data_IF_162739547496
#
_entry.id   IF_162739547496
#
_cell.length_a   1.000
_cell.length_b   1.000
_cell.length_c   1.000
_cell.angle_alpha   90.00
_cell.angle_beta   90.00
_cell.angle_gamma   90.00
#
_symmetry.space_group_name_H-M   'P 1'
#
loop_
_entity.id
_entity.type
_entity.pdbx_description
1 polymer ?
#
# COMPACT_ATOMS: atom_id res chain seq x y z
N UNK A 1 15.58 -15.19 -28.86
CA UNK A 1 16.28 -14.83 -27.97
C UNK A 1 15.44 -15.42 -26.77
N UNK A 2 16.46 -17.05 -26.30
CA UNK A 2 15.93 -17.59 -25.18
C UNK A 2 15.79 -16.25 -23.71
N UNK A 3 14.81 -15.79 -22.91
CA UNK A 3 15.02 -14.97 -21.64
C UNK A 3 14.64 -16.16 -20.45
N UNK A 4 16.38 -15.93 -19.93
CA UNK A 4 17.02 -16.85 -18.95
C UNK A 4 16.00 -16.65 -17.99
N UNK A 5 14.94 -17.90 -17.41
CA UNK A 5 15.01 -17.83 -16.09
C UNK A 5 15.88 -17.83 -14.97
N UNK A 6 16.50 -16.48 -14.23
CA UNK A 6 17.23 -16.42 -13.12
C UNK A 6 16.26 -16.51 -11.61
N UNK A 7 17.12 -18.00 -11.16
CA UNK A 7 16.40 -18.63 -10.25
C UNK A 7 18.01 -17.89 -9.13
N UNK A 8 17.76 -17.05 -8.19
CA UNK A 8 18.29 -17.07 -7.27
C UNK A 8 18.21 -17.50 -5.56
N UNK A 9 19.33 -18.74 -5.68
CA UNK A 9 18.95 -19.41 -4.26
C UNK A 9 20.13 -18.83 -3.14
N UNK A 10 19.82 -19.64 -2.05
CA UNK A 10 20.76 -19.58 -0.77
C UNK A 10 20.24 -19.15 0.41
N UNK A 11 19.30 -20.16 1.32
CA UNK A 11 19.47 -20.04 2.41
C UNK A 11 20.05 -21.41 3.12
N UNK A 12 21.02 -21.29 4.20
CA UNK A 12 21.73 -21.73 4.46
C UNK A 12 20.95 -23.01 5.08
N UNK A 13 21.18 -24.88 5.21
CA UNK A 13 20.43 -25.78 5.42
C UNK A 13 20.50 -25.17 7.16
N UNK A 14 19.62 -25.85 7.53
CA UNK A 14 19.35 -26.55 8.92
C UNK A 14 18.74 -28.11 8.48
N UNK A 15 19.11 -28.94 8.83
CA UNK A 15 18.40 -30.45 8.54
C UNK A 15 16.93 -30.38 9.42
N UNK A 16 16.15 -31.21 8.54
CA UNK A 16 14.43 -30.93 9.31
C UNK A 16 14.42 -32.52 8.98
N UNK A 17 13.85 -33.00 9.82
CA UNK A 17 13.18 -34.55 9.89
C UNK A 17 11.88 -34.87 9.22
N UNK A 18 10.94 -33.79 8.83
CA UNK A 18 9.85 -34.12 7.62
C UNK A 18 9.88 -32.37 6.95
N UNK A 19 9.76 -32.95 5.94
CA UNK A 19 9.22 -32.03 4.91
C UNK A 19 9.08 -30.78 5.29
N UNK A 20 8.96 -29.54 4.86
CA UNK A 20 8.35 -28.22 5.50
C UNK A 20 7.05 -28.37 4.52
N UNK A 21 5.74 -27.83 4.81
CA UNK A 21 4.73 -27.35 4.10
C UNK A 21 5.05 -26.49 3.55
N UNK A 22 5.29 -26.49 1.80
CA UNK A 22 5.44 -24.77 1.10
C UNK A 22 4.04 -24.10 1.00
N UNK A 23 4.10 -22.98 1.08
CA UNK A 23 3.01 -21.57 1.16
C UNK A 23 3.70 -20.40 0.15
N UNK A 24 2.78 -20.27 -0.87
CA UNK A 24 2.94 -19.80 -2.14
C UNK A 24 2.63 -18.17 -2.25
N UNK A 25 3.20 -17.38 -2.31
CA UNK A 25 3.39 -16.25 -2.06
C UNK A 25 3.32 -15.20 -3.77
N UNK A 26 2.70 -14.76 -4.34
CA UNK A 26 2.14 -14.49 -5.36
C UNK A 26 2.27 -12.61 -5.47
N UNK A 27 2.73 -11.99 -6.53
CA UNK A 27 3.09 -10.42 -6.61
C UNK A 27 3.25 -10.05 -8.04
N UNK A 28 2.50 -9.21 -8.71
CA UNK A 28 2.22 -9.16 -9.87
C UNK A 28 3.57 -8.21 -10.33
N UNK A 29 4.43 -7.44 -9.02
CA UNK A 29 5.45 -6.73 -9.31
C UNK A 29 6.06 -6.80 -8.33
N UNK A 30 7.67 -6.15 -8.36
CA UNK A 30 8.83 -5.43 -7.05
C UNK A 30 8.74 -4.32 -6.81
N UNK A 31 7.91 -3.77 -6.78
CA UNK A 31 7.97 -1.83 -6.73
C UNK A 31 7.65 -1.68 -5.61
N UNK A 32 8.49 -0.29 -5.24
CA UNK A 32 7.94 0.40 -3.74
C UNK A 32 6.22 0.56 -3.40
N UNK A 33 5.46 0.11 -4.76
CA UNK A 33 3.81 0.42 -4.55
C UNK A 33 3.39 -0.10 -3.49
N UNK A 34 1.86 -0.05 -3.33
CA UNK A 34 1.29 -0.46 -2.14
C UNK A 34 1.17 -1.70 -1.81
N UNK A 35 0.61 -2.26 -2.98
CA UNK A 35 0.67 -3.83 -2.74
C UNK A 35 1.48 -4.75 -2.82
N UNK A 36 2.76 -4.46 -3.97
CA UNK A 36 4.05 -5.50 -3.26
C UNK A 36 4.55 -5.22 -2.25
N UNK A 37 4.71 -4.09 -1.53
CA UNK A 37 5.31 -4.04 -0.27
C UNK A 37 4.38 -4.81 0.72
N UNK A 38 2.47 -5.05 0.67
CA UNK A 38 2.06 -5.62 1.38
C UNK A 38 2.32 -6.94 1.44
N UNK A 39 1.91 -7.66 0.44
CA UNK A 39 2.62 -8.82 0.24
C UNK A 39 3.96 -9.57 0.69
N UNK A 40 4.80 -8.45 0.55
CA UNK A 40 6.35 -8.85 1.09
C UNK A 40 6.54 -8.73 2.97
N UNK A 41 5.60 -7.98 3.26
CA UNK A 41 5.32 -7.55 5.15
C UNK A 41 4.61 -9.11 5.28
N UNK A 42 3.68 -9.15 5.09
CA UNK A 42 3.01 -10.95 5.20
C UNK A 42 4.23 -11.83 5.03
N UNK A 43 4.74 -12.18 3.60
CA UNK A 43 5.85 -12.97 3.49
C UNK A 43 7.18 -12.80 4.66
N UNK A 44 7.08 -11.94 5.39
CA UNK A 44 8.65 -11.58 6.13
C UNK A 44 7.55 -12.35 7.45
N UNK A 45 6.38 -11.79 7.94
CA UNK A 45 5.95 -12.46 9.13
C UNK A 45 5.53 -13.98 9.17
N UNK A 46 5.21 -14.70 7.56
CA UNK A 46 5.30 -16.18 7.60
C UNK A 46 6.82 -16.33 7.72
N UNK A 47 7.44 -16.16 7.09
CA UNK A 47 8.94 -16.55 6.93
C UNK A 47 9.79 -16.77 8.58
N UNK A 48 8.91 -15.45 9.68
CA UNK A 48 9.41 -15.33 10.93
C UNK A 48 9.18 -16.38 12.13
N UNK A 49 7.29 -16.56 11.91
CA UNK A 49 6.51 -16.89 13.01
C UNK A 49 5.69 -18.24 11.82
N UNK A 50 6.00 -18.84 11.20
CA UNK A 50 5.39 -19.87 10.68
C UNK A 50 6.39 -20.63 10.67
N UNK A 51 5.89 -22.15 10.74
CA UNK A 51 6.89 -23.23 10.22
C UNK A 51 6.67 -23.55 9.13
N UNK A 52 6.44 -23.27 7.95
CA UNK A 52 6.46 -23.32 6.37
C UNK A 52 7.43 -22.79 5.55
N UNK A 53 7.75 -23.64 4.42
CA UNK A 53 8.49 -23.15 2.91
C UNK A 53 8.04 -21.72 2.63
N UNK A 54 8.43 -20.55 2.54
CA UNK A 54 7.73 -20.05 1.64
C UNK A 54 8.66 -19.58 0.01
N UNK A 55 7.89 -19.51 -0.28
CA UNK A 55 8.48 -19.32 -2.20
C UNK A 55 7.10 -18.01 -2.44
N UNK A 56 8.34 -17.51 -3.44
CA UNK A 56 7.79 -16.32 -4.27
C UNK A 56 7.67 -16.92 -5.63
N UNK A 57 6.41 -16.11 -6.13
CA UNK A 57 6.29 -15.69 -7.78
C UNK A 57 6.08 -14.21 -7.80
N UNK A 58 7.48 -13.56 -8.67
CA UNK A 58 7.11 -11.92 -9.23
C UNK A 58 6.65 -12.12 -10.39
N UNK A 59 5.63 -11.63 -11.06
CA UNK A 59 5.43 -11.76 -12.58
C UNK A 59 6.30 -10.62 -13.38
N UNK A 60 6.56 -9.76 -12.44
CA UNK A 60 8.02 -8.90 -12.98
C UNK A 60 8.36 -8.31 -11.53
N UNK A 61 9.85 -8.17 -12.17
CA UNK A 61 10.79 -7.41 -10.97
C UNK A 61 10.68 -6.27 -10.98
N UNK A 62 11.80 -5.45 -9.88
CA UNK A 62 11.40 -4.57 -9.71
C UNK A 62 12.26 -3.77 -7.92
N UNK A 63 12.44 -3.20 -7.43
CA UNK A 63 13.50 -2.59 -6.89
C UNK A 63 13.48 -3.55 -4.85
N UNK A 64 12.48 -4.39 -4.75
CA UNK A 64 12.24 -5.38 -3.87
C UNK A 64 12.10 -6.52 -4.36
N UNK A 65 13.08 -6.98 -5.17
CA UNK A 65 12.68 -8.13 -5.32
C UNK A 65 13.97 -8.66 -4.59
N UNK A 66 15.49 -8.29 -4.68
CA UNK A 66 16.18 -8.69 -3.12
C UNK A 66 15.42 -9.53 -1.98
N UNK A 67 14.89 -8.18 -1.31
CA UNK A 67 13.42 -8.33 -0.64
C UNK A 67 13.25 -9.42 -0.12
N UNK A 68 12.37 -10.44 -1.29
CA UNK A 68 11.54 -11.46 -1.79
C UNK A 68 12.61 -12.50 -1.35
N UNK A 69 13.70 -12.53 -2.32
CA UNK A 69 14.91 -13.61 -2.46
C UNK A 69 15.57 -13.68 -1.38
N UNK A 70 15.85 -12.95 -0.32
CA UNK A 70 16.57 -12.79 0.71
C UNK A 70 15.78 -13.73 1.70
N UNK A 71 13.87 -13.91 1.66
CA UNK A 71 13.45 -14.48 2.42
C UNK A 71 12.70 -15.44 2.38
N UNK A 72 12.81 -16.22 1.15
CA UNK A 72 11.76 -17.46 0.13
C UNK A 72 12.70 -17.62 -1.40
N UNK A 73 12.10 -19.03 -1.94
CA UNK A 73 12.87 -19.09 -3.18
C UNK A 73 11.68 -18.33 -3.75
N UNK A 74 12.82 -17.27 -4.59
CA UNK A 74 11.88 -16.69 -5.33
C UNK A 74 11.73 -16.45 -7.10
N UNK A 75 10.80 -16.73 -7.90
CA UNK A 75 11.34 -16.78 -9.45
C UNK A 75 10.56 -15.23 -9.38
N UNK A 76 10.90 -14.88 -10.66
CA UNK A 76 10.98 -13.36 -11.43
C UNK A 76 10.36 -14.13 -12.98
N UNK A 77 9.37 -14.08 -13.30
CA UNK A 77 8.74 -14.33 -15.05
C UNK A 77 9.38 -13.74 -15.76
N UNK A 78 9.28 -12.23 -15.49
CA UNK A 78 10.05 -11.12 -16.34
C UNK A 78 9.15 -11.34 -17.66
N UNK A 79 7.93 -11.52 -17.13
CA UNK A 79 6.76 -11.04 -18.50
C UNK A 79 6.29 -10.42 -18.82
N UNK A 80 5.56 -9.93 -20.18
CA UNK A 80 5.06 -8.71 -20.49
C UNK A 80 3.54 -8.73 -19.94
N UNK A 81 3.18 -7.67 -19.41
CA UNK A 81 1.78 -7.23 -18.74
C UNK A 81 0.64 -7.68 -19.37
N UNK A 82 0.36 -8.02 -21.28
CA UNK A 82 -0.25 -8.23 -21.91
C UNK A 82 -0.46 -9.63 -22.25
N UNK A 83 0.26 -10.39 -22.19
CA UNK A 83 0.60 -11.85 -22.63
C UNK A 83 -0.07 -12.92 -21.66
N UNK A 84 -1.23 -12.73 -21.24
CA UNK A 84 -2.17 -13.44 -19.98
C UNK A 84 -2.00 -15.16 -20.40
N UNK A 85 -2.28 -15.62 -21.49
CA UNK A 85 -2.26 -17.11 -22.26
C UNK A 85 -1.20 -18.22 -21.99
N UNK A 86 0.64 -17.23 -22.28
CA UNK A 86 1.32 -17.95 -21.88
C UNK A 86 1.86 -17.89 -20.48
N UNK A 87 1.55 -16.68 -19.87
CA UNK A 87 1.68 -16.65 -18.09
C UNK A 87 1.11 -17.54 -17.50
N UNK A 88 0.13 -17.95 -17.93
CA UNK A 88 -0.41 -19.23 -17.34
C UNK A 88 -0.31 -20.68 -17.21
N UNK A 89 0.33 -21.08 -18.40
CA UNK A 89 1.40 -22.28 -18.82
C UNK A 89 2.75 -22.41 -18.36
N UNK A 90 3.16 -21.28 -18.49
CA UNK A 90 4.56 -21.43 -17.77
C UNK A 90 4.71 -21.67 -16.19
N UNK A 91 3.68 -20.41 -15.58
CA UNK A 91 3.19 -20.96 -14.17
C UNK A 91 3.21 -22.41 -13.87
N UNK A 92 2.33 -22.94 -14.34
CA UNK A 92 1.59 -24.17 -14.56
C UNK A 92 2.84 -25.24 -14.95
N UNK A 93 3.38 -25.03 -16.08
CA UNK A 93 4.76 -25.62 -16.03
C UNK A 93 5.77 -25.53 -15.06
N UNK A 94 6.33 -24.86 -14.55
CA UNK A 94 6.97 -24.41 -13.26
C UNK A 94 6.54 -24.97 -11.90
N UNK A 95 5.37 -25.06 -11.81
CA UNK A 95 4.83 -25.44 -10.56
C UNK A 95 4.83 -26.89 -10.89
N UNK A 96 4.91 -27.70 -11.93
CA UNK A 96 4.82 -29.23 -12.05
C UNK A 96 6.31 -29.89 -12.36
N UNK A 97 7.12 -28.92 -12.88
CA UNK A 97 8.50 -29.16 -12.37
C UNK A 97 9.44 -29.71 -10.77
N UNK A 98 8.73 -29.18 -10.10
CA UNK A 98 8.88 -29.11 -9.14
C UNK A 98 8.70 -30.58 -8.11
N UNK A 99 8.53 -31.76 -8.84
CA UNK A 99 7.93 -33.16 -8.70
C UNK A 99 7.29 -33.80 -7.61
N UNK A 100 6.07 -33.72 -7.37
CA UNK A 100 5.31 -34.52 -6.59
C UNK A 100 5.24 -32.88 -5.28
N UNK A 101 5.68 -31.96 -5.20
CA UNK A 101 5.66 -30.99 -3.76
C UNK A 101 4.79 -29.60 -4.32
N UNK A 102 3.52 -30.19 -4.91
CA UNK A 102 2.98 -28.94 -5.01
C UNK A 102 3.04 -27.67 -3.46
N UNK A 103 2.81 -26.35 -3.22
CA UNK A 103 2.36 -25.49 -2.60
C UNK A 103 0.75 -25.85 -1.61
N UNK A 104 1.02 -25.98 -0.34
CA UNK A 104 -0.23 -26.56 0.11
C UNK A 104 -1.52 -25.48 -0.01
N UNK A 105 -0.92 -24.27 -0.27
CA UNK A 105 -1.79 -23.01 -0.77
C UNK A 105 -0.99 -21.69 -0.93
N UNK A 106 -1.66 -20.75 -1.61
CA UNK A 106 -0.71 -19.27 -2.44
C UNK A 106 -1.95 -18.42 -1.84
N UNK A 107 -1.03 -17.86 -1.39
CA UNK A 107 -1.65 -16.39 -1.14
C UNK A 107 -1.98 -15.18 -3.14
N UNK A 108 -2.29 -14.81 -3.25
CA UNK A 108 -2.24 -14.15 -4.69
C UNK A 108 -2.66 -12.68 -4.59
N UNK A 109 -1.73 -11.96 -4.57
CA UNK A 109 -2.02 -10.26 -3.99
C UNK A 109 -2.25 -9.56 -5.55
N UNK A 110 -3.51 -8.60 -5.20
CA UNK A 110 -3.61 -7.68 -6.61
C UNK A 110 -4.92 -8.38 -7.42
N UNK A 111 -5.79 -7.76 -7.83
CA UNK A 111 -6.60 -8.57 -9.24
C UNK A 111 -5.04 -8.99 -10.18
N UNK A 112 -4.23 -7.81 -10.60
CA UNK A 112 -2.91 -7.97 -11.32
C UNK A 112 -2.00 -9.89 -11.26
N UNK A 113 -2.67 -10.44 -10.21
CA UNK A 113 -2.13 -11.30 -10.03
C UNK A 113 -3.42 -12.68 -10.38
N UNK A 114 -4.55 -12.51 -11.55
CA UNK A 114 -5.85 -13.04 -11.56
C UNK A 114 -4.85 -14.02 -12.86
N UNK A 115 -4.38 -14.36 -13.60
CA UNK A 115 -3.68 -15.18 -14.48
C UNK A 115 -3.07 -16.20 -14.02
N UNK A 116 -2.35 -15.65 -13.05
CA UNK A 116 -1.63 -17.01 -11.97
C UNK A 116 -2.42 -17.86 -11.58
N UNK A 117 -3.10 -17.13 -10.69
CA UNK A 117 -4.08 -17.81 -10.01
C UNK A 117 -5.09 -19.01 -10.56
N UNK A 118 -5.31 -18.71 -11.94
CA UNK A 118 -5.81 -19.68 -12.25
C UNK A 118 -5.20 -20.80 -12.30
N UNK A 119 -3.64 -20.72 -12.98
CA UNK A 119 -2.81 -21.90 -13.23
C UNK A 119 -3.11 -22.45 -12.05
N UNK A 120 -2.68 -22.16 -10.55
CA UNK A 120 -2.78 -21.91 -9.44
C UNK A 120 -4.23 -23.40 -8.93
N UNK A 121 -5.35 -22.82 -9.77
CA UNK A 121 -6.62 -23.41 -9.11
C UNK A 121 -6.58 -24.89 -10.30
N UNK A 122 -6.16 -24.79 -11.60
CA UNK A 122 -5.99 -26.48 -12.05
C UNK A 122 -4.98 -27.27 -11.77
N UNK A 123 -4.27 -26.48 -10.60
CA UNK A 123 -3.61 -27.74 -9.87
C UNK A 123 -3.91 -28.16 -8.46
N UNK A 124 -5.42 -27.73 -8.62
CA UNK A 124 -6.07 -27.67 -7.11
C UNK A 124 -5.35 -26.98 -5.86
N UNK A 125 -4.43 -26.30 -6.48
CA UNK A 125 -3.65 -25.51 -4.81
C UNK A 125 -4.90 -24.50 -4.61
N UNK A 126 -5.03 -24.65 -2.90
CA UNK A 126 -6.29 -23.57 -2.53
C UNK A 126 -5.56 -21.73 -2.99
N UNK A 127 -6.52 -21.32 -3.36
CA UNK A 127 -6.29 -19.71 -3.40
C UNK A 127 -6.63 -18.73 -2.10
N UNK A 128 -6.13 -17.85 -1.90
CA UNK A 128 -6.71 -16.62 -1.07
C UNK A 128 -6.18 -15.60 -1.82
N UNK A 129 -7.23 -14.84 -2.28
CA UNK A 129 -6.77 -13.54 -3.19
C UNK A 129 -7.13 -12.13 -2.24
N UNK A 130 -6.05 -11.25 -2.13
CA UNK A 130 -6.06 -10.10 -1.68
C UNK A 130 -6.42 -8.98 -2.75
N UNK A 131 -7.85 -8.41 -2.82
CA UNK A 131 -7.91 -7.34 -3.67
C UNK A 131 -7.97 -6.05 -3.49
N UNK A 132 -7.21 -5.36 -3.35
CA UNK A 132 -6.71 -4.16 -3.44
C UNK A 132 -7.91 -2.77 -4.14
N UNK A 133 -8.02 -3.35 -5.44
CA UNK A 133 -8.63 -2.37 -6.05
C UNK A 133 -10.24 -1.94 -5.90
N UNK A 134 -10.32 -1.23 -6.99
CA UNK A 134 -12.05 -0.90 -6.88
C UNK A 134 -11.76 -1.72 -8.37
N UNK A 135 -13.85 -2.07 -7.93
CA UNK A 135 -14.23 -2.27 -9.44
C UNK A 135 -13.95 -1.34 -10.66
N UNK A 136 -14.14 -0.42 -10.46
CA UNK A 136 -14.02 0.75 -11.74
C UNK A 136 -12.79 0.73 -12.21
N UNK A 137 -11.69 -0.02 -12.01
CA UNK A 137 -10.61 -0.35 -12.43
C UNK A 137 -10.49 -1.81 -13.11
N UNK A 138 -11.58 -2.55 -12.99
CA UNK A 138 -12.04 -3.94 -13.93
C UNK A 138 -13.24 -4.38 -14.81
N UNK A 139 -12.90 -4.96 -15.35
CA UNK A 139 -14.69 -5.57 -16.13
C UNK A 139 -15.03 -6.73 -15.32
N UNK A 140 -16.17 -6.89 -14.86
CA UNK A 140 -16.67 -8.36 -14.18
C UNK A 140 -15.83 -9.70 -15.03
N UNK A 141 -15.79 -9.93 -15.98
CA UNK A 141 -14.67 -10.77 -16.83
C UNK A 141 -13.26 -11.12 -16.40
N UNK A 142 -12.72 -9.58 -16.08
CA UNK A 142 -11.74 -9.60 -14.82
C UNK A 142 -11.59 -10.65 -13.52
N UNK A 143 -13.08 -10.02 -12.40
CA UNK A 143 -13.33 -10.37 -11.30
C UNK A 143 -13.63 -11.96 -11.33
N UNK A 144 -14.42 -12.46 -12.21
CA UNK A 144 -14.88 -13.94 -12.05
C UNK A 144 -13.93 -14.94 -11.44
N UNK A 145 -13.15 -14.78 -12.73
CA UNK A 145 -12.02 -16.12 -12.65
C UNK A 145 -11.49 -15.77 -10.90
N UNK A 146 -11.37 -14.67 -10.62
CA UNK A 146 -10.95 -14.66 -8.88
C UNK A 146 -11.69 -14.92 -7.98
N UNK A 147 -13.12 -14.92 -8.26
CA UNK A 147 -13.93 -15.27 -7.23
C UNK A 147 -14.37 -16.66 -7.55
N UNK A 148 -14.11 -17.37 -8.49
CA UNK A 148 -14.31 -18.86 -8.74
C UNK A 148 -13.45 -19.73 -7.70
N UNK A 149 -12.27 -18.97 -7.92
CA UNK A 149 -10.83 -19.96 -7.77
C UNK A 149 -10.70 -19.65 -6.46
N UNK A 150 -10.84 -18.66 -5.76
CA UNK A 150 -10.39 -18.63 -4.37
C UNK A 150 -11.30 -18.68 -3.77
N UNK A 151 -11.08 -19.56 -2.30
CA UNK A 151 -10.98 -20.03 -1.11
C UNK A 151 -11.66 -18.55 -0.32
N UNK A 152 -10.81 -17.69 -0.12
CA UNK A 152 -11.05 -16.65 0.55
C UNK A 152 -10.82 -15.09 0.05
N UNK A 153 -11.15 -14.11 -0.38
CA UNK A 153 -10.95 -12.78 -1.27
C UNK A 153 -10.75 -12.29 0.18
N UNK A 154 -10.02 -11.25 0.39
CA UNK A 154 -9.48 -10.31 1.24
C UNK A 154 -9.87 -9.17 0.61
N UNK A 155 -10.78 -8.21 1.20
CA UNK A 155 -10.84 -6.40 0.91
C UNK A 155 -10.17 -5.70 1.90
N UNK A 156 -9.38 -4.36 1.46
CA UNK A 156 -8.81 -3.82 2.58
C UNK A 156 -9.87 -3.07 3.39
N UNK A 157 -10.82 -2.96 3.08
CA UNK A 157 -11.68 -1.68 3.91
C UNK A 157 -12.71 -2.36 3.54
N UNK A 158 -14.31 -2.05 4.24
CA UNK A 158 -15.93 -2.54 3.96
C UNK A 158 -15.99 -1.64 2.53
N UNK A 159 -15.63 -0.53 2.16
CA UNK A 159 -15.76 0.22 1.06
C UNK A 159 -15.72 -0.25 -0.18
N UNK A 160 -14.41 -0.79 -0.59
CA UNK A 160 -14.00 -1.63 -1.73
C UNK A 160 -14.74 -2.68 -1.43
N UNK A 161 -15.29 -3.44 -0.14
CA UNK A 161 -15.84 -4.40 -0.56
C UNK A 161 -17.27 -4.86 -1.07
N UNK A 162 -17.79 -3.59 -0.37
CA UNK A 162 -19.69 -3.09 -0.64
C UNK A 162 -19.79 -2.91 -2.36
N UNK A 163 -18.62 -1.98 -2.86
CA UNK A 163 -18.78 -1.46 -4.03
C UNK A 163 -18.16 -2.77 -5.18
N UNK A 164 -17.36 -3.28 -4.37
CA UNK A 164 -17.11 -4.83 -5.50
C UNK A 164 -18.62 -5.83 -5.13
N UNK A 165 -19.07 -5.63 -4.41
CA UNK A 165 -20.68 -6.62 -4.14
C UNK A 165 -21.31 -6.74 -5.37
N UNK A 166 -21.62 -4.99 -4.89
CA UNK A 166 -22.37 -4.28 -5.58
C UNK A 166 -22.49 -4.28 -7.49
N UNK A 167 -21.31 -3.86 -7.52
CA UNK A 167 -20.79 -4.57 -9.08
C UNK A 167 -20.65 -5.37 -10.02
N UNK A 168 -20.45 -6.83 -8.42
CA UNK A 168 -19.98 -7.49 -9.12
C UNK A 168 -20.61 -9.16 -8.61
N UNK A 169 -20.93 -8.98 -7.64
CA UNK A 169 -21.64 -10.03 -6.54
C UNK A 169 -20.49 -10.78 -5.86
N UNK A 170 -20.37 -10.58 -4.83
CA UNK A 170 -19.18 -11.34 -4.24
C UNK A 170 -19.79 -12.60 -3.65
N UNK A 171 -19.07 -13.78 -4.02
CA UNK A 171 -19.78 -14.81 -3.67
C UNK A 171 -19.77 -15.08 -2.33
N UNK A 172 -20.78 -15.72 -1.81
CA UNK A 172 -21.11 -15.60 -0.24
C UNK A 172 -20.68 -16.51 0.99
N UNK A 173 -20.06 -16.02 1.66
CA UNK A 173 -18.67 -16.42 2.64
C UNK A 173 -17.86 -16.65 2.54
N UNK A 174 -17.44 -15.84 1.09
CA UNK A 174 -15.72 -15.73 0.46
C UNK A 174 -15.38 -14.57 0.82
N UNK A 175 -16.31 -13.62 0.95
CA UNK A 175 -15.61 -12.06 0.68
C UNK A 175 -15.42 -11.67 2.54
N UNK A 176 -13.84 -11.30 2.84
CA UNK A 176 -13.53 -10.83 4.32
C UNK A 176 -12.95 -9.50 3.70
N UNK A 177 -13.39 -8.71 5.15
CA UNK A 177 -12.60 -6.90 5.20
C UNK A 177 -11.40 -7.36 6.16
N UNK A 178 -10.19 -7.11 5.94
CA UNK A 178 -8.77 -7.00 6.70
C UNK A 178 -8.41 -6.00 6.13
N UNK A 179 -8.13 -5.12 7.18
CA UNK A 179 -7.44 -3.89 7.22
C UNK A 179 -5.78 -3.91 7.29
N UNK A 180 -5.05 -3.58 5.96
CA UNK A 180 -3.72 -4.20 6.60
C UNK A 180 -2.71 -3.43 7.41
N UNK A 181 -2.84 -2.38 7.58
CA UNK A 181 -2.27 -0.80 8.62
C UNK A 181 -1.13 -0.75 7.95
N UNK A 182 -0.45 -0.43 9.32
CA UNK A 182 0.90 0.38 9.14
C UNK A 182 2.17 -0.66 8.59
N UNK A 183 2.58 -0.74 7.96
CA UNK A 183 3.39 -1.87 7.65
C UNK A 183 4.66 -1.60 8.14
N UNK A 184 5.22 -0.80 8.41
CA UNK A 184 6.39 -0.48 9.58
C UNK A 184 6.14 -0.15 10.49
N UNK A 185 6.38 -0.74 11.77
CA UNK A 185 5.67 -0.27 13.04
C UNK A 185 6.34 0.57 13.68
N UNK A 186 7.43 1.00 13.39
CA UNK A 186 8.47 2.04 14.01
C UNK A 186 8.68 3.14 12.89
N UNK A 187 8.07 3.38 11.69
CA UNK A 187 7.51 4.92 10.84
C UNK A 187 6.99 5.55 11.55
N UNK A 188 7.69 7.07 12.02
CA UNK A 188 7.50 8.01 12.43
C UNK A 188 7.72 8.24 13.84
N UNK A 189 9.08 7.14 14.29
CA UNK A 189 9.72 7.18 15.43
C UNK A 189 11.29 7.02 14.94
N UNK A 190 11.79 6.90 14.25
CA UNK A 190 13.44 7.09 13.82
C UNK A 190 13.96 8.22 13.84
N UNK A 191 12.96 9.51 13.57
CA UNK A 191 13.67 10.64 13.60
C UNK A 191 12.98 11.80 14.34
N UNK A 192 13.58 12.47 15.12
CA UNK A 192 12.96 13.47 16.14
C UNK A 192 12.09 14.46 15.16
N UNK A 193 11.00 14.81 15.53
CA UNK A 193 10.45 16.09 14.77
C UNK A 193 11.18 17.13 14.26
N UNK A 194 11.86 17.41 15.39
CA UNK A 194 13.00 18.93 15.37
C UNK A 194 14.00 18.48 13.90
N UNK A 195 14.57 17.59 13.81
CA UNK A 195 15.62 17.36 13.16
C UNK A 195 15.29 16.82 11.81
N UNK A 196 13.75 16.19 11.52
CA UNK A 196 13.17 16.84 10.15
C UNK A 196 12.50 17.56 9.81
N UNK A 197 12.07 18.62 10.34
CA UNK A 197 11.54 19.88 10.50
C UNK A 197 12.93 20.67 9.74
N UNK A 198 14.22 20.68 10.38
CA UNK A 198 14.99 21.72 10.18
C UNK A 198 15.63 20.50 8.31
N UNK A 199 15.99 19.86 8.81
CA UNK A 199 16.18 18.73 7.21
C UNK A 199 15.57 19.74 5.90
N UNK A 200 14.03 19.53 6.24
CA UNK A 200 13.14 19.17 4.69
C UNK A 200 13.45 21.05 4.88
N UNK A 201 13.14 22.01 5.61
CA UNK A 201 13.08 23.16 5.16
C UNK A 201 14.55 23.45 4.60
N UNK A 202 15.68 23.21 4.79
CA UNK A 202 17.33 23.07 4.30
C UNK A 202 17.38 22.85 3.38
N UNK A 203 16.78 21.70 2.78
CA UNK A 203 16.45 21.08 1.54
C UNK A 203 15.86 21.49 0.61
N UNK A 204 14.49 22.28 0.79
CA UNK A 204 13.90 22.94 0.32
C UNK A 204 13.89 24.26 -0.12
N UNK A 205 15.19 24.82 0.94
CA UNK A 205 15.39 26.70 1.20
C UNK A 205 14.14 27.49 1.40
N UNK A 206 13.14 26.74 2.47
CA UNK A 206 11.89 26.81 2.91
C UNK A 206 12.35 28.20 4.39
N UNK A 207 11.24 28.62 4.67
CA UNK A 207 11.62 29.35 5.83
C UNK A 207 11.27 28.61 7.16
N UNK A 208 11.43 28.94 7.90
CA UNK A 208 11.82 28.60 9.22
C UNK A 208 10.38 28.18 10.15
N UNK A 209 10.06 28.84 9.71
CA UNK A 209 8.75 29.15 10.45
C UNK A 209 7.23 28.42 9.55
N UNK A 210 7.43 28.30 7.97
CA UNK A 210 6.70 27.39 6.97
C UNK A 210 5.87 26.61 7.43
N UNK A 211 4.46 26.71 6.90
CA UNK A 211 3.81 25.14 7.52
C UNK A 211 3.88 24.72 6.10
N UNK A 212 4.06 22.71 6.06
CA UNK A 212 4.31 22.40 5.16
C UNK A 212 3.01 21.37 5.31
N UNK A 213 2.35 20.90 3.84
CA UNK A 213 1.30 20.37 3.64
C UNK A 213 1.51 19.22 3.00
N UNK A 214 2.01 18.02 2.95
CA UNK A 214 2.60 16.72 3.04
C UNK A 214 1.60 16.18 1.65
N UNK A 215 2.17 16.16 0.38
CA UNK A 215 1.60 14.71 -0.63
C UNK A 215 2.32 13.81 -0.80
N UNK A 216 1.92 12.46 -1.27
CA UNK A 216 3.00 11.57 -1.61
C UNK A 216 2.26 10.33 -2.43
N UNK A 217 2.63 10.27 -3.23
CA UNK A 217 2.52 9.00 -4.30
C UNK A 217 2.75 9.44 -5.77
N UNK A 218 3.12 8.61 -6.15
CA UNK A 218 2.86 8.98 -8.18
C UNK A 218 2.59 9.62 -8.07
N UNK A 219 3.24 10.21 -9.32
CA UNK A 219 2.84 12.07 -10.14
C UNK A 219 1.93 11.58 -11.37
N UNK A 220 0.28 11.04 -10.87
CA UNK A 220 -0.04 10.62 -11.57
C UNK A 220 -1.69 11.58 -11.74
N UNK A 221 -2.70 11.15 -12.45
CA UNK A 221 -4.55 11.87 -11.65
C UNK A 221 -4.84 10.87 -11.15
N UNK A 222 -4.88 9.90 -10.91
CA UNK A 222 -5.43 8.57 -10.26
C UNK A 222 -5.12 9.46 -8.70
N UNK A 223 -3.72 9.54 -8.18
CA UNK A 223 -3.32 10.37 -6.97
C UNK A 223 -4.00 11.59 -7.08
N UNK A 224 -4.19 12.67 -8.02
CA UNK A 224 -4.98 13.65 -7.87
C UNK A 224 -3.93 15.06 -7.80
N UNK A 225 -2.32 14.81 -8.28
CA UNK A 225 -1.85 15.72 -8.15
C UNK A 225 -2.19 17.22 -8.45
N UNK A 226 -3.66 16.95 -9.57
CA UNK A 226 -3.80 18.48 -9.77
C UNK A 226 -4.46 19.26 -8.74
N UNK A 227 -5.39 18.22 -7.72
CA UNK A 227 -6.59 18.53 -6.81
C UNK A 227 -5.06 19.20 -6.19
N UNK A 228 -4.33 18.44 -5.30
CA UNK A 228 -3.54 18.81 -4.79
C UNK A 228 -2.64 20.67 -5.36
N UNK A 229 -2.21 20.77 -6.24
CA UNK A 229 -1.63 21.39 -7.14
C UNK A 229 -3.31 23.03 -6.86
N UNK A 230 -4.38 22.22 -7.33
CA UNK A 230 -6.05 23.21 -7.16
C UNK A 230 -5.91 23.71 -5.83
N UNK A 231 -6.08 22.80 -4.65
CA UNK A 231 -5.77 23.30 -3.38
C UNK A 231 -5.04 24.31 -3.02
N UNK A 232 -3.34 23.98 -2.87
CA UNK A 232 -2.62 25.14 -2.83
C UNK A 232 -2.46 26.08 -3.56
N UNK A 233 -3.57 26.75 -4.42
CA UNK A 233 -3.74 27.72 -5.52
C UNK A 233 -4.42 28.52 -4.80
N UNK A 234 -5.54 27.59 -4.30
CA UNK A 234 -6.71 28.62 -2.80
C UNK A 234 -6.29 28.72 -1.85
N UNK A 235 -5.33 27.94 -0.88
CA UNK A 235 -4.70 28.18 0.21
C UNK A 235 -3.65 29.61 0.29
N UNK A 236 -2.62 29.51 -0.63
CA UNK A 236 -1.65 30.48 -0.96
C UNK A 236 -2.39 31.80 -1.00
N UNK A 237 -3.35 32.06 -2.13
CA UNK A 237 -4.04 33.11 -2.37
C UNK A 237 -4.90 33.65 -1.53
N UNK A 238 -5.50 33.08 -0.58
CA UNK A 238 -6.32 33.33 0.73
C UNK A 238 -5.98 33.66 1.86
N UNK A 239 -4.52 33.17 1.96
CA UNK A 239 -3.46 32.97 3.25
C UNK A 239 -3.13 34.72 3.78
N UNK A 240 -4.09 35.00 5.05
CA UNK A 240 -4.07 35.89 5.81
C UNK A 240 -3.15 36.23 6.63
N UNK A 241 -2.82 34.62 6.93
CA UNK A 241 -1.61 34.68 8.07
C UNK A 241 -0.52 35.46 7.45
N UNK A 242 1.12 35.86 8.70
CA UNK A 242 1.82 35.89 8.53
C UNK A 242 2.82 34.71 7.97
N UNK A 243 2.70 33.64 8.39
CA UNK A 243 2.85 31.75 8.16
C UNK A 243 3.11 31.76 6.61
N UNK A 244 4.43 31.49 5.51
CA UNK A 244 4.44 31.01 4.71
C UNK A 244 3.77 29.48 4.49
N UNK A 245 3.11 29.34 3.85
CA UNK A 245 2.28 27.52 3.74
C UNK A 245 3.35 27.12 2.65
N UNK A 246 3.54 26.09 2.34
CA UNK A 246 4.43 25.25 1.45
C UNK A 246 3.75 23.95 1.04
N UNK A 247 3.48 23.83 0.11
CA UNK A 247 2.90 22.19 -0.57
C UNK A 247 3.65 21.53 -0.79
N UNK A 248 4.49 20.25 -0.38
CA UNK A 248 5.67 18.79 -1.01
C UNK A 248 4.83 17.75 -1.52
N UNK A 249 5.37 17.22 -2.79
CA UNK A 249 4.91 16.05 -3.07
C UNK A 249 6.06 15.46 -2.95
N UNK A 250 5.95 14.12 -2.55
CA UNK A 250 6.72 12.91 -2.87
C UNK A 250 6.46 12.01 -3.11
N UNK A 251 7.19 11.70 -4.51
CA UNK A 251 7.56 10.49 -5.29
C UNK A 251 7.21 11.35 -7.10
N UNK A 252 7.68 9.81 -7.22
CA UNK A 252 7.95 10.74 -9.18
C UNK A 252 6.45 10.26 -10.32
N UNK A 253 6.66 9.77 -11.16
CA UNK A 253 5.86 9.38 -12.11
C UNK A 253 6.48 9.66 -13.99
N UNK A 254 5.21 10.01 -14.83
CA UNK A 254 5.72 10.24 -16.05
C UNK A 254 6.32 11.78 -15.89
N UNK A 255 7.32 12.09 -17.11
CA UNK A 255 7.80 13.15 -17.04
C UNK A 255 7.82 13.59 -18.61
N UNK A 256 7.06 12.86 -20.01
CA UNK A 256 7.43 13.26 -20.93
C UNK A 256 6.30 14.30 -21.33
N UNK A 257 6.69 14.77 -22.03
CA UNK A 257 5.77 16.23 -23.06
C UNK A 257 4.50 15.25 -22.57
N UNK A 258 3.62 15.96 -22.61
CA UNK A 258 1.96 15.93 -22.64
C UNK A 258 1.90 14.90 -21.40
N UNK A 259 2.13 15.13 -20.71
CA UNK A 259 1.86 14.33 -19.20
C UNK A 259 1.46 14.93 -18.51
N UNK A 260 0.21 14.68 -17.24
CA UNK A 260 -0.38 15.47 -16.08
C UNK A 260 0.60 16.40 -15.59
N UNK A 261 2.09 15.71 -15.84
CA UNK A 261 2.71 16.79 -14.48
C UNK A 261 3.79 17.89 -15.10
N UNK A 262 4.02 17.26 -16.62
CA UNK A 262 3.97 18.30 -17.82
C UNK A 262 3.52 19.54 -17.43
N UNK A 263 1.93 19.59 -18.06
CA UNK A 263 1.13 20.43 -17.95
C UNK A 263 0.74 21.08 -16.36
N UNK A 264 1.26 20.71 -15.20
CA UNK A 264 0.61 21.12 -14.04
C UNK A 264 1.96 21.72 -13.66
N UNK A 265 3.30 21.19 -14.23
CA UNK A 265 4.32 22.44 -14.01
C UNK A 265 4.31 24.06 -15.26
N UNK A 266 3.69 23.71 -16.21
CA UNK A 266 3.69 24.89 -17.46
C UNK A 266 2.73 25.83 -16.70
N UNK A 267 2.06 24.92 -15.79
CA UNK A 267 0.67 25.65 -14.88
C UNK A 267 1.03 26.47 -13.91
N UNK A 268 2.12 26.12 -12.97
CA UNK A 268 2.61 26.54 -11.91
C UNK A 268 3.67 28.00 -12.17
N UNK A 269 4.02 27.27 -13.33
CA UNK A 269 5.33 28.79 -13.87
C UNK A 269 4.33 29.37 -14.47
N UNK A 270 3.58 29.46 -14.64
CA UNK A 270 2.44 30.57 -14.74
C UNK A 270 1.92 31.42 -14.10
N UNK A 271 2.00 31.04 -12.58
CA UNK A 271 1.33 31.07 -12.05
C UNK A 271 1.91 31.62 -10.67
N UNK A 272 1.53 32.75 -9.48
CA UNK A 272 2.16 33.35 -8.06
C UNK A 272 2.68 32.26 -7.09
N UNK A 273 1.98 31.09 -7.56
CA UNK A 273 2.55 30.07 -6.52
C UNK A 273 3.25 29.61 -6.48
N UNK A 274 4.11 29.26 -7.54
CA UNK A 274 5.09 28.27 -8.40
C UNK A 274 6.38 28.25 -7.31
N UNK A 275 6.49 28.86 -6.13
CA UNK A 275 7.34 28.78 -5.34
C UNK A 275 6.86 28.21 -3.82
N UNK A 276 5.26 28.07 -3.73
CA UNK A 276 5.00 26.94 -2.78
C UNK A 276 4.73 25.69 -2.63
N UNK A 277 5.28 24.96 -4.32
CA UNK A 277 4.62 23.79 -4.90
C UNK A 277 5.95 23.29 -5.23
N UNK A 278 5.85 22.45 -4.62
CA UNK A 278 7.72 21.34 -4.25
C UNK A 278 7.63 20.23 -4.90
N UNK A 279 7.34 20.01 -6.33
CA UNK A 279 7.84 18.16 -6.58
C UNK A 279 9.28 17.78 -6.48
N UNK A 280 9.57 16.91 -5.68
CA UNK A 280 10.97 16.55 -4.68
C UNK A 280 10.92 14.94 -5.31
N UNK A 281 10.56 14.64 -6.47
CA UNK A 281 10.52 13.23 -6.88
C UNK A 281 10.70 12.06 -5.56
N UNK A 282 10.32 10.71 -6.03
CA UNK A 282 10.96 9.82 -5.37
C UNK A 282 12.23 9.52 -4.38
N UNK A 283 11.65 9.82 -3.46
CA UNK A 283 12.86 9.13 -1.82
C UNK A 283 12.75 8.20 -1.67
N UNK A 284 14.06 7.58 -1.39
CA UNK A 284 14.22 5.62 -0.91
C UNK A 284 13.71 6.38 0.65
N UNK A 285 13.96 6.72 1.47
CA UNK A 285 13.94 7.07 2.95
C UNK A 285 12.52 8.61 2.70
N UNK A 286 10.95 8.27 2.95
CA UNK A 286 10.16 9.10 3.36
C UNK A 286 9.72 9.67 4.40
N UNK A 287 10.41 8.76 5.45
CA UNK A 287 9.58 9.16 7.01
C UNK A 287 10.28 10.59 7.42
N UNK A 288 11.51 11.03 7.08
CA UNK A 288 11.58 12.69 7.47
C UNK A 288 10.60 13.63 6.83
N UNK A 289 10.33 13.51 5.82
CA UNK A 289 8.94 14.26 5.55
C UNK A 289 7.76 14.01 5.78
N UNK A 290 7.24 13.10 6.19
CA UNK A 290 6.41 12.70 7.08
C UNK A 290 6.29 13.26 8.46
N UNK A 291 7.31 12.89 9.03
CA UNK A 291 7.28 13.81 10.94
C UNK A 291 8.18 15.30 10.11
N UNK A 292 8.46 15.83 9.67
CA UNK A 292 8.82 17.07 9.68
C UNK A 292 7.33 17.77 9.04
N UNK A 293 6.73 17.47 8.50
CA UNK A 293 5.60 18.62 7.63
C UNK A 293 4.56 18.65 8.75
N UNK A 294 3.15 19.32 8.51
CA UNK A 294 2.52 20.03 9.16
C UNK A 294 1.04 19.10 9.53
N UNK A 295 0.88 19.01 8.08
CA UNK A 295 -0.68 18.55 7.61
C UNK A 295 -0.73 17.59 6.40
N UNK A 296 -1.26 16.30 6.18
CA UNK A 296 -1.43 15.57 5.13
C UNK A 296 -2.18 15.62 4.18
N UNK A 297 -2.08 16.41 2.79
CA UNK A 297 -3.33 15.84 1.98
C UNK A 297 -3.25 14.97 0.95
N UNK A 298 -4.30 13.73 0.96
CA UNK A 298 -4.59 12.64 0.49
C UNK A 298 -5.90 13.08 -0.45
N UNK A 299 -5.05 13.59 -1.65
CA UNK A 299 -5.88 14.41 -3.20
C UNK A 299 -6.15 13.32 -4.00
N UNK A 300 -6.30 12.07 -3.41
CA UNK A 300 -6.26 11.33 -4.61
C UNK A 300 -8.02 10.80 -4.98
N UNK A 301 -8.40 10.85 -6.28
CA UNK A 301 -9.15 10.34 -7.20
C UNK A 301 -9.85 9.11 -7.06
N UNK A 302 -8.90 8.05 -6.60
CA UNK A 302 -9.29 6.69 -6.58
C UNK A 302 -7.95 6.51 -5.97
N UNK A 303 -8.04 5.51 -4.47
CA UNK A 303 -7.12 5.30 -3.78
C UNK A 303 -7.84 3.94 -2.81
N UNK A 304 -7.97 2.68 -3.04
CA UNK A 304 -9.20 1.59 -2.34
C UNK A 304 -8.52 1.95 -0.82
N UNK A 305 -7.26 1.97 -0.24
CA UNK A 305 -6.50 1.69 1.00
C UNK A 305 -5.23 2.30 0.86
N UNK A 306 -4.76 3.67 0.92
CA UNK A 306 -3.40 3.89 0.37
C UNK A 306 -2.50 3.65 1.56
N UNK A 307 -1.03 3.33 1.58
CA UNK A 307 -0.71 2.74 3.08
C UNK A 307 -0.04 3.98 3.29
N UNK A 308 0.10 4.88 2.84
CA UNK A 308 0.56 6.87 3.23
C UNK A 308 -0.44 6.98 4.49
N UNK A 309 -1.35 6.83 4.07
CA UNK A 309 -2.28 7.38 5.22
C UNK A 309 -2.07 6.51 6.52
N UNK A 310 -1.07 5.90 6.65
CA UNK A 310 -1.10 5.18 7.79
C UNK A 310 0.29 5.35 8.32
N UNK A 311 0.74 5.72 7.15
CA UNK A 311 2.36 6.42 7.34
C UNK A 311 2.42 7.99 8.04
N UNK A 312 1.14 8.72 7.35
CA UNK A 312 1.18 10.13 7.73
C UNK A 312 0.47 10.23 9.19
N UNK A 313 -0.58 9.14 9.57
CA UNK A 313 -1.35 9.13 10.69
C UNK A 313 -0.26 8.99 12.07
N UNK A 314 0.91 7.54 11.38
CA UNK A 314 2.25 7.28 12.60
C UNK A 314 2.95 8.04 12.61
N UNK A 315 3.37 9.04 11.56
CA UNK A 315 3.94 10.33 12.18
C UNK A 315 3.09 11.55 12.87
N UNK A 316 1.86 11.52 13.06
CA UNK A 316 0.77 11.95 13.60
C UNK A 316 0.46 13.21 13.01
N UNK A 317 0.54 13.44 11.42
CA UNK A 317 -0.34 14.02 10.58
C UNK A 317 -1.92 14.06 10.60
N UNK A 318 -2.27 15.84 10.92
CA UNK A 318 -3.49 16.13 10.55
C UNK A 318 -3.78 15.43 9.10
N UNK A 319 -5.07 14.47 8.70
CA UNK A 319 -4.60 14.31 7.23
C UNK A 319 -6.53 14.51 7.06
N UNK A 320 -6.26 15.10 5.72
CA UNK A 320 -7.66 15.78 4.85
C UNK A 320 -7.48 14.93 3.54
N UNK A 321 -8.81 14.03 3.42
CA UNK A 321 -9.17 13.42 2.69
C UNK A 321 -10.26 13.78 1.57
N UNK A 322 -10.75 13.37 0.42
CA UNK A 322 -11.97 13.37 0.10
C UNK A 322 -12.19 12.10 0.23
N UNK A 323 -13.76 12.47 0.74
CA UNK A 323 -15.06 11.39 0.33
C UNK A 323 -14.92 10.69 -0.93
N UNK A 324 -15.31 9.55 -1.31
CA UNK A 324 -15.53 8.79 -2.54
C UNK A 324 -14.46 8.80 -3.50
N UNK A 325 -13.38 8.52 -2.68
CA UNK A 325 -12.08 8.62 -3.02
C UNK A 325 -11.44 6.91 -2.90
N UNK A 326 -12.15 6.45 -2.35
CA UNK A 326 -11.81 4.86 -1.43
C UNK A 326 -11.99 4.95 -0.15
N UNK A 327 -11.01 3.67 0.63
CA UNK A 327 -11.33 3.48 1.93
C UNK A 327 -10.32 4.79 3.07
N UNK A 328 -9.68 5.34 2.63
CA UNK A 328 -9.17 6.77 3.17
C UNK A 328 -9.96 7.67 4.59
N UNK A 329 -11.71 7.62 4.15
CA UNK A 329 -12.02 8.32 5.29
C UNK A 329 -12.70 7.16 6.29
N UNK A 330 -12.42 5.51 6.42
CA UNK A 330 -12.73 4.65 7.65
C UNK A 330 -11.33 4.96 7.92
N UNK A 331 -10.08 4.86 7.07
CA UNK A 331 -8.70 5.52 8.43
C UNK A 331 -8.75 6.26 9.51
N UNK A 332 -9.35 7.40 8.87
CA UNK A 332 -9.37 8.97 9.47
C UNK A 332 -10.99 8.76 10.17
N UNK A 333 -11.85 8.28 10.34
CA UNK A 333 -12.80 8.05 10.89
C UNK A 333 -12.54 8.56 12.89
N UNK A 334 -13.65 9.03 13.13
CA UNK A 334 -13.69 9.02 14.83
C UNK A 334 -12.67 10.04 15.45
N UNK A 335 -12.79 11.26 14.25
CA UNK A 335 -12.07 12.69 14.63
C UNK A 335 -10.39 12.29 14.61
N UNK A 336 -9.98 11.15 13.72
CA UNK A 336 -8.40 11.24 13.52
C UNK A 336 -7.98 11.94 12.08
N UNK A 337 -9.25 12.95 11.70
CA UNK A 337 -8.44 13.46 10.38
C UNK A 337 -10.14 14.46 9.59
N UNK A 338 -9.64 14.74 8.86
CA UNK A 338 -10.95 15.58 8.05
C UNK A 338 -11.37 15.21 6.47
N UNK A 339 -12.43 14.58 6.58
CA UNK A 339 -13.14 14.08 5.23
C UNK A 339 -14.23 15.13 4.70
N UNK A 340 -13.70 15.97 3.05
CA UNK A 340 -14.22 16.66 2.70
C UNK A 340 -14.88 16.15 1.20
N UNK A 341 -16.09 16.68 1.27
CA UNK A 341 -16.65 16.37 -0.23
C UNK A 341 -15.80 16.25 -1.41
N UNK A 342 -15.76 15.25 -2.41
CA UNK A 342 -15.27 15.13 -3.37
C UNK A 342 -14.84 16.31 -4.17
N UNK A 343 -13.17 17.00 -4.28
CA UNK A 343 -13.81 18.54 -5.73
C UNK A 343 -13.74 19.70 -4.46
N UNK A 344 -14.44 19.46 -3.45
CA UNK A 344 -14.53 20.74 -2.50
C UNK A 344 -13.22 21.13 -1.63
N UNK A 345 -12.37 21.88 -2.90
CA UNK A 345 -11.06 22.50 -2.78
C UNK A 345 -11.29 23.94 -1.97
N UNK A 346 -12.80 24.44 -1.52
CA UNK A 346 -12.56 25.35 -0.59
C UNK A 346 -12.67 25.46 0.81
N UNK A 347 -13.31 23.73 1.11
CA UNK A 347 -13.06 23.68 2.68
C UNK A 347 -12.28 22.69 2.70
N UNK A 348 -11.24 22.30 1.80
CA UNK A 348 -9.87 21.64 2.05
C UNK A 348 -8.93 22.87 2.56
N UNK A 349 -9.28 23.71 1.63
CA UNK A 349 -8.42 25.07 2.26
C UNK A 349 -8.68 26.30 3.54
N UNK A 350 -9.80 25.74 3.80
CA UNK A 350 -10.34 25.86 4.76
C UNK A 350 -9.55 25.27 6.11
N UNK A 351 -9.64 24.51 5.79
CA UNK A 351 -9.12 23.26 6.71
C UNK A 351 -8.06 23.43 7.15
N UNK A 352 -6.79 23.49 6.22
CA UNK A 352 -5.44 24.28 6.04
C UNK A 352 -4.99 25.03 6.57
N UNK A 353 -6.05 26.69 6.45
CA UNK A 353 -5.81 27.26 7.19
C UNK A 353 -5.94 27.73 8.57
N UNK A 354 -6.84 26.73 8.45
CA UNK A 354 -7.81 26.66 10.27
C UNK A 354 -6.46 25.77 10.99
N UNK A 355 -5.44 25.20 10.37
CA UNK A 355 -4.56 24.20 11.42
C UNK A 355 -3.66 24.94 11.15
N UNK A 356 -3.20 25.87 10.65
CA UNK A 356 -1.95 27.07 10.43
C UNK A 356 -2.58 28.36 11.46
N UNK A 357 -3.41 28.21 11.95
CA UNK A 357 -4.10 28.87 13.34
C UNK A 357 -4.53 28.58 14.24
N UNK A 358 -4.69 27.56 14.46
CA UNK A 358 -5.18 26.59 15.88
C UNK A 358 -4.66 25.28 15.96
N UNK A 359 -3.64 25.67 16.44
CA UNK A 359 -2.28 24.69 16.33
C UNK A 359 -2.68 23.57 17.98
N UNK A 360 -3.58 23.83 18.51
CA UNK A 360 -4.56 22.94 19.51
C UNK A 360 -5.23 21.78 18.51
N UNK A 361 -5.73 22.35 17.49
CA UNK A 361 -6.50 21.54 16.55
C UNK A 361 -5.43 20.30 16.02
N UNK A 362 -4.11 20.81 15.17
CA UNK A 362 -3.58 19.96 14.77
C UNK A 362 -3.05 19.09 16.22
N UNK A 363 -2.51 19.35 17.57
CA UNK A 363 -2.12 18.79 18.47
C UNK A 363 -3.46 17.49 19.02
N UNK A 364 -4.62 18.00 19.12
CA UNK A 364 -5.56 16.84 19.38
C UNK A 364 -5.60 15.91 18.22
N UNK A 365 -5.77 16.03 16.76
CA UNK A 365 -5.84 15.41 15.58
C UNK A 365 -4.40 14.65 16.05
N UNK A 366 -3.37 15.21 16.44
CA UNK A 366 -1.86 13.80 16.16
C UNK A 366 -1.88 13.02 17.36
N UNK A 367 -2.66 13.36 18.43
CA UNK A 367 -2.83 12.36 19.73
C UNK A 367 -3.95 10.78 19.29
N UNK A 368 -5.06 11.28 18.70
CA UNK A 368 -5.99 10.66 18.19
C UNK A 368 -5.75 9.78 16.81
N UNK A 369 -4.79 9.89 15.73
CA UNK A 369 -4.19 9.31 14.75
C UNK A 369 -3.40 8.48 15.45
N UNK A 370 -2.23 8.94 16.10
CA UNK A 370 -1.38 7.93 17.20
C UNK A 370 -1.77 6.85 17.26
N UNK A 371 -3.02 6.82 18.45
CA UNK A 371 -3.56 6.48 19.26
C UNK A 371 -4.69 5.25 18.00
N UNK A 372 -5.48 5.89 17.19
CA UNK A 372 -5.82 5.02 16.49
C UNK A 372 -5.18 3.77 15.25
N UNK A 373 -3.49 4.26 15.17
CA UNK A 373 -2.94 3.48 14.48
C UNK A 373 -2.60 2.17 15.28
N UNK A 374 -1.89 2.99 16.51
CA UNK A 374 -1.60 1.59 17.60
C UNK A 374 -3.04 0.91 18.03
N UNK A 375 -3.95 1.25 18.09
CA UNK A 375 -5.32 0.48 18.11
C UNK A 375 -5.78 -0.69 17.45
N UNK A 376 -6.09 0.22 15.54
CA UNK A 376 -6.31 -0.61 14.82
C UNK A 376 -5.70 -0.83 13.59
N UNK A 377 -4.80 -0.33 13.54
CA UNK A 377 -3.85 -0.72 12.39
C UNK A 377 -2.33 -1.25 12.73
N UNK A 378 -2.37 -2.14 13.20
CA UNK A 378 -1.23 -2.59 13.63
C UNK A 378 -1.06 -4.03 12.47
N UNK A 379 0.33 -3.72 11.67
CA UNK A 379 0.25 -4.84 10.55
C UNK A 379 0.48 -6.40 11.12
N UNK A 380 1.03 -6.72 12.35
CA UNK A 380 0.88 -7.76 13.29
C UNK A 380 -0.58 -8.58 13.33
N UNK A 381 -1.53 -7.45 13.68
CA UNK A 381 -2.50 -8.28 13.98
C UNK A 381 -3.67 -8.35 12.35
N UNK A 382 -3.33 -8.06 11.04
CA UNK A 382 -3.71 -8.09 9.96
C UNK A 382 -2.75 -9.15 9.40
N UNK A 383 -1.78 -9.83 9.46
CA UNK A 383 -0.94 -10.45 9.18
C UNK A 383 -1.09 -11.92 10.24
N UNK A 384 -1.73 -11.80 11.04
CA UNK A 384 -1.45 -13.05 12.32
C UNK A 384 -3.17 -13.41 11.83
N UNK A 385 -4.22 -12.10 11.41
CA UNK A 385 -5.62 -12.70 11.24
C UNK A 385 -5.35 -13.52 9.91
N UNK A 386 -4.51 -13.23 8.48
CA UNK A 386 -4.42 -13.99 7.92
C UNK A 386 -3.91 -15.80 7.69
N UNK A 387 -2.80 -15.49 8.96
CA UNK A 387 -2.49 -17.16 9.25
C UNK A 387 -3.63 -17.88 10.16
N UNK A 388 -4.56 -17.44 10.52
CA UNK A 388 -5.61 -17.71 11.15
C UNK A 388 -6.62 -18.34 9.83
N UNK A 389 -6.54 -17.66 8.78
CA UNK A 389 -7.63 -17.74 7.61
C UNK A 389 -6.82 -19.40 7.30
N UNK A 390 -5.78 -19.27 7.44
CA UNK A 390 -4.81 -20.20 6.38
C UNK A 390 -4.96 -21.10 7.07
N UNK A 391 -4.54 -21.51 8.77
CA UNK A 391 -5.22 -22.89 9.10
C UNK A 391 -5.96 -23.64 9.46
N UNK A 392 -7.45 -22.21 9.53
CA UNK A 392 -8.61 -22.48 9.22
C UNK A 392 -9.03 -23.65 7.73
N UNK A 393 -8.52 -22.94 6.74
CA UNK A 393 -8.83 -23.50 5.48
C UNK A 393 -8.13 -25.32 5.05
N UNK A 394 -6.70 -24.72 6.14
CA UNK A 394 -5.70 -26.28 5.80
C UNK A 394 -6.33 -27.26 6.66
N UNK A 395 -6.84 -26.76 7.69
CA UNK A 395 -7.11 -28.16 9.02
C UNK A 395 -6.08 -28.20 9.79
N UNK A 396 -4.73 -27.40 10.29
CA UNK A 396 -3.77 -27.50 10.70
C UNK A 396 -3.03 -26.64 11.12
N UNK A 397 -2.50 -26.82 11.86
CA UNK A 397 -1.28 -25.58 12.48
C UNK A 397 -0.55 -25.07 12.06
N UNK A 398 0.31 -23.88 11.43
CA UNK A 398 1.51 -23.31 10.82
C UNK A 398 2.29 -22.94 11.31
N UNK A 399 1.96 -22.09 12.81
CA UNK A 399 2.65 -21.29 13.62
C UNK A 399 3.49 -21.76 14.54
N UNK A 400 4.73 -21.33 14.61
CA UNK A 400 5.23 -21.93 15.32
C UNK A 400 5.42 -22.42 16.65
N UNK A 401 6.11 -23.25 17.53
CA UNK A 401 5.79 -23.72 18.82
C UNK A 401 5.50 -22.50 20.05
N UNK A 402 6.57 -21.36 19.41
CA UNK A 402 6.52 -20.91 20.81
C UNK A 402 5.53 -19.61 20.58
N UNK A 403 5.12 -19.36 18.94
CA UNK A 403 3.96 -18.18 19.31
C UNK A 403 2.72 -19.01 19.42
N UNK A 404 2.91 -20.12 19.63
CA UNK A 404 1.25 -21.02 19.80
C UNK A 404 1.21 -20.58 21.58
N UNK A 405 2.05 -21.08 22.34
CA UNK A 405 2.40 -20.88 23.80
C UNK A 405 1.87 -18.85 24.09
N UNK A 406 2.67 -18.20 23.47
CA UNK A 406 2.29 -16.47 23.53
C UNK A 406 0.63 -16.68 23.50
N UNK A 407 -0.34 -17.24 22.45
CA UNK A 407 -1.81 -16.74 22.43
C UNK A 407 -2.18 -17.65 23.04
N UNK A 408 -1.99 -18.55 23.47
CA UNK A 408 -2.81 -19.33 24.90
C UNK A 408 -2.39 -18.51 25.96
N UNK A 409 -1.75 -17.60 26.45
CA UNK A 409 -1.13 -16.84 27.49
C UNK A 409 -1.73 -15.26 27.50
N UNK A 410 -2.27 -15.33 26.45
CA UNK A 410 -2.91 -13.73 26.43
C UNK A 410 -4.42 -13.92 26.28
#
# INVERSE_FOLDING_TARGET
>A
MHSRLRIFGGSRNREFTQPRKRMLFVSHEATRTGAPRIILSILKHFHEYCDVQCESILHSGGHLASEFSDISRTTCLNLPRHNSDNLHKKVRRFLLNEKNNLPVMALCNSMESRHISRALSELNIPVISLVHELPSSYKEVDYRPVFDISRKIIFPVKAVRDETDKAFSVPAGKGLVLSQGLLDPEFGTRIERKVAVLQIRKELSLPTDAFIVLGCGTLDLRKGIDHFVGIAKQVVKQNESNTPIHFVWVGDGPRWAHSPYHYLQLDLSRSSIQHHVHFIGERENVEPYFVGSDAFLLSSRVDPFPCVIHEAMAAGLPVITFDESGGACEAVADGAGFVVPYGDYKLASNIIRMLVTQPEIASSLREKSLQRVREKYRFSDYADQIVDIVEDLLGIAIRKQQQRRLRIAA
#
